data_IF_948368152707
#
_entry.id   IF_948368152707
#
_cell.length_a   1.000
_cell.length_b   1.000
_cell.length_c   1.000
_cell.angle_alpha   90.00
_cell.angle_beta   90.00
_cell.angle_gamma   90.00
#
_symmetry.space_group_name_H-M   'P 1'
#
loop_
_entity.id
_entity.type
_entity.pdbx_description
1 polymer ?
#
# COMPACT_ATOMS: atom_id res chain seq x y z
N UNK A 1 -21.16 4.27 7.26
CA UNK A 1 -20.20 4.95 6.65
C UNK A 1 -20.75 6.16 5.45
N UNK A 2 -20.29 7.42 5.01
CA UNK A 2 -20.91 7.93 4.33
C UNK A 2 -20.88 7.67 2.77
N UNK A 3 -21.91 8.05 2.01
CA UNK A 3 -21.94 7.66 0.69
C UNK A 3 -20.86 8.08 0.07
N UNK A 4 -19.93 7.35 -0.83
CA UNK A 4 -18.94 8.14 -1.77
C UNK A 4 -17.69 8.55 -0.80
N UNK A 5 -17.15 7.64 0.30
CA UNK A 5 -16.50 8.04 1.24
C UNK A 5 -15.31 7.73 0.58
N UNK A 6 -15.28 6.67 -0.63
CA UNK A 6 -14.01 5.91 -1.42
C UNK A 6 -13.61 7.44 -2.20
N UNK A 7 -14.39 7.88 -3.19
CA UNK A 7 -14.69 8.50 -4.15
C UNK A 7 -14.07 10.42 -3.37
N UNK A 8 -14.59 10.55 -2.23
CA UNK A 8 -14.09 11.69 -1.36
C UNK A 8 -12.62 11.89 -1.22
N UNK A 9 -11.98 11.18 -0.62
CA UNK A 9 -10.77 10.25 -0.45
C UNK A 9 -9.85 11.07 -1.87
N UNK A 10 -10.22 10.08 -2.77
CA UNK A 10 -9.63 10.38 -4.26
C UNK A 10 -9.26 11.75 -4.63
N UNK A 11 -10.56 12.45 -4.32
CA UNK A 11 -10.87 13.89 -4.86
C UNK A 11 -9.86 14.97 -3.85
N UNK A 12 -9.30 14.30 -2.77
CA UNK A 12 -8.64 14.97 -1.71
C UNK A 12 -7.47 14.99 -2.43
N UNK A 13 -7.06 13.22 -2.99
CA UNK A 13 -5.70 13.30 -3.36
C UNK A 13 -5.21 13.78 -4.44
N UNK A 14 -6.07 13.99 -5.43
CA UNK A 14 -5.93 14.74 -7.07
C UNK A 14 -5.53 16.38 -6.17
N UNK A 15 -6.18 16.85 -5.51
CA UNK A 15 -6.60 18.71 -4.92
C UNK A 15 -5.01 18.84 -4.43
N UNK A 16 -4.67 17.94 -3.23
CA UNK A 16 -3.56 17.96 -2.41
C UNK A 16 -2.27 16.82 -2.57
N UNK A 17 -1.22 17.38 -2.64
CA UNK A 17 -0.25 16.80 -2.67
C UNK A 17 0.40 15.36 -0.80
N UNK A 18 0.16 13.96 -1.32
CA UNK A 18 0.38 13.20 -0.13
C UNK A 18 1.69 13.35 -0.01
N UNK A 19 2.70 12.78 1.08
CA UNK A 19 3.93 12.75 1.39
C UNK A 19 4.29 10.98 0.73
N UNK A 20 3.17 10.15 0.86
CA UNK A 20 3.22 9.30 0.21
C UNK A 20 3.21 9.10 -1.21
N UNK A 21 2.45 9.75 -2.20
CA UNK A 21 2.33 9.61 -3.33
C UNK A 21 3.72 9.11 -3.91
N UNK A 22 5.07 9.57 -3.37
CA UNK A 22 6.34 9.82 -4.21
C UNK A 22 6.72 8.36 -4.39
N UNK A 23 6.01 7.81 -2.70
CA UNK A 23 6.76 6.17 -2.84
C UNK A 23 6.16 5.02 -3.45
N UNK A 24 4.57 5.82 -3.47
CA UNK A 24 3.66 4.85 -4.10
C UNK A 24 3.63 4.89 -5.42
N UNK A 25 3.86 5.19 -6.13
CA UNK A 25 4.43 5.56 -7.37
C UNK A 25 5.80 4.82 -7.58
N UNK A 26 7.01 4.77 -7.13
CA UNK A 26 8.11 3.84 -7.28
C UNK A 26 7.54 2.56 -6.74
N UNK A 27 6.79 2.08 -6.11
CA UNK A 27 6.47 0.90 -5.73
C UNK A 27 5.39 0.35 -6.47
N UNK A 28 4.88 1.04 -7.53
CA UNK A 28 3.56 0.17 -8.64
C UNK A 28 4.31 -0.12 -9.63
N UNK A 29 4.66 0.50 -10.27
CA UNK A 29 5.39 -0.17 -11.06
C UNK A 29 6.44 -1.79 -11.10
N UNK A 30 6.90 -2.00 -9.49
CA UNK A 30 7.55 -3.15 -8.81
C UNK A 30 6.53 -3.73 -8.46
N UNK A 31 5.31 -3.55 -8.10
CA UNK A 31 4.65 -4.59 -8.23
C UNK A 31 3.41 -5.53 -8.66
N UNK A 32 3.90 -6.67 -8.80
CA UNK A 32 3.82 -7.71 -9.56
C UNK A 32 4.41 -7.95 -10.63
N UNK A 33 5.19 -7.42 -10.98
CA UNK A 33 5.58 -7.12 -12.34
C UNK A 33 5.79 -7.95 -13.75
N UNK A 34 5.28 -9.33 -12.87
CA UNK A 34 5.00 -10.65 -14.28
C UNK A 34 3.37 -11.05 -14.87
N UNK A 35 2.56 -9.87 -13.77
CA UNK A 35 0.96 -9.68 -14.05
C UNK A 35 0.63 -9.10 -14.90
N UNK A 36 -0.24 -9.28 -15.96
CA UNK A 36 -0.90 -9.23 -17.35
C UNK A 36 -1.47 -7.52 -16.83
N UNK A 37 -2.04 -7.71 -15.47
CA UNK A 37 -3.17 -6.24 -15.06
C UNK A 37 -2.19 -5.05 -14.55
N UNK A 38 -0.88 -5.20 -14.62
CA UNK A 38 0.08 -4.64 -13.71
C UNK A 38 1.59 -4.35 -15.02
N UNK A 39 1.43 -5.01 -16.11
CA UNK A 39 2.46 -5.30 -17.27
C UNK A 39 2.84 -3.92 -17.67
N UNK A 40 2.20 -2.52 -17.59
CA UNK A 40 2.14 -1.23 -17.93
C UNK A 40 1.96 -0.49 -17.06
N UNK A 41 3.02 0.54 -17.17
CA UNK A 41 2.24 2.55 -16.42
C UNK A 41 1.24 2.32 -16.52
N UNK A 42 0.93 2.40 -17.82
CA UNK A 42 -1.07 2.57 -18.49
C UNK A 42 -1.93 2.00 -18.22
N UNK A 43 -1.25 0.60 -17.78
CA UNK A 43 -2.30 -0.81 -17.46
C UNK A 43 -3.56 -0.09 -16.32
N UNK A 44 -4.64 -0.53 -16.67
CA UNK A 44 -5.65 -0.32 -15.83
C UNK A 44 -5.30 -0.40 -14.17
N UNK A 45 -4.51 -1.66 -13.99
CA UNK A 45 -4.65 -2.72 -12.89
C UNK A 45 -3.41 -1.35 -12.00
N UNK A 46 -2.57 -0.72 -12.72
CA UNK A 46 -1.58 0.33 -11.84
C UNK A 46 -2.50 1.69 -11.60
N UNK A 47 -3.38 2.25 -12.15
CA UNK A 47 -4.10 3.23 -11.85
C UNK A 47 -5.35 2.64 -11.03
N UNK A 48 -5.65 1.81 -10.90
CA UNK A 48 -6.60 1.33 -9.35
C UNK A 48 -5.65 1.05 -8.46
N UNK A 49 -4.68 0.26 -8.87
CA UNK A 49 -3.81 0.49 -7.43
C UNK A 49 -3.16 1.87 -6.76
N UNK A 50 -3.28 2.40 -7.58
CA UNK A 50 -2.65 3.94 -7.09
C UNK A 50 -3.48 4.52 -6.61
N UNK A 51 -4.45 4.81 -6.86
CA UNK A 51 -5.46 5.54 -6.05
C UNK A 51 -6.34 4.84 -5.03
N UNK A 52 -6.31 3.18 -4.81
CA UNK A 52 -6.57 2.75 -3.56
C UNK A 52 -5.43 3.24 -2.55
N UNK A 53 -4.06 3.30 -2.75
CA UNK A 53 -3.00 3.12 -1.98
C UNK A 53 -3.04 5.06 -1.30
N UNK A 54 -3.54 5.85 -2.36
CA UNK A 54 -3.54 7.10 -2.21
C UNK A 54 -4.64 7.39 -1.24
N UNK A 55 -6.01 6.77 -1.05
CA UNK A 55 -6.99 6.87 -0.52
C UNK A 55 -7.03 6.26 0.70
N UNK A 56 -6.31 5.03 1.24
CA UNK A 56 -5.75 4.71 2.09
C UNK A 56 -4.76 5.37 2.90
N UNK A 57 -4.00 6.13 1.99
CA UNK A 57 -2.69 6.87 3.14
C UNK A 57 -3.70 8.72 3.57
N UNK A 58 -4.35 8.54 2.71
CA UNK A 58 -5.78 9.95 3.31
C UNK A 58 -5.96 9.85 5.11
N UNK A 59 -6.85 8.33 4.65
CA UNK A 59 -8.13 7.84 5.36
C UNK A 59 -7.08 7.24 6.77
N UNK A 60 -5.46 7.10 6.85
CA UNK A 60 -4.77 6.30 7.69
C UNK A 60 -3.40 7.40 7.23
N UNK A 61 -3.62 8.68 7.74
CA UNK A 61 -2.08 9.75 8.07
C UNK A 61 -1.38 9.28 9.01
N UNK A 62 -1.78 8.36 9.98
CA UNK A 62 -0.69 8.58 11.31
C UNK A 62 -0.20 7.42 10.65
N UNK A 63 -0.48 6.06 9.95
CA UNK A 63 0.11 5.06 8.82
C UNK A 63 1.19 5.56 8.00
N UNK A 64 -0.04 6.42 7.28
CA UNK A 64 1.04 6.97 5.60
C UNK A 64 0.81 5.71 5.01
N UNK A 65 1.60 4.92 3.91
CA UNK A 65 2.07 4.41 3.19
C UNK A 65 3.24 3.77 3.91
N UNK A 66 2.93 2.60 3.90
CA UNK A 66 4.47 1.00 4.19
C UNK A 66 4.58 0.95 2.58
N UNK A 67 5.64 0.03 2.57
CA UNK A 67 6.66 -0.74 1.81
C UNK A 67 5.62 -1.99 2.10
N UNK A 68 5.20 -2.73 1.08
CA UNK A 68 4.13 -3.99 1.32
C UNK A 68 2.90 -3.93 1.17
N UNK A 69 1.73 -2.60 1.82
CA UNK A 69 0.45 -2.38 0.97
C UNK A 69 0.49 -2.19 -0.19
N UNK A 70 1.00 -1.96 -0.93
CA UNK A 70 0.89 -2.05 -2.58
C UNK A 70 1.02 -3.59 -2.47
N UNK A 71 1.58 -4.71 -2.40
CA UNK A 71 1.24 -6.16 -2.83
C UNK A 71 0.14 -6.74 -2.40
N UNK A 72 -0.52 -6.41 -0.71
CA UNK A 72 -1.97 -6.41 -0.40
C UNK A 72 -2.76 -5.78 -1.11
N UNK A 73 -2.97 -4.75 -1.61
CA UNK A 73 -4.08 -4.11 -2.12
C UNK A 73 -3.57 -4.49 -3.46
N UNK A 74 -2.95 -4.74 -4.12
CA UNK A 74 -2.57 -5.65 -5.80
C UNK A 74 -3.42 -6.79 -6.01
N UNK A 75 -2.94 -7.45 -4.84
CA UNK A 75 -3.67 -8.66 -4.55
C UNK A 75 -5.07 -9.26 -4.56
N UNK A 76 -5.68 -8.36 -3.65
CA UNK A 76 -6.96 -7.77 -3.85
C UNK A 76 -7.92 -7.33 -4.96
N UNK A 77 -7.18 -6.77 -5.73
CA UNK A 77 -7.53 -5.75 -7.08
C UNK A 77 -7.81 -7.19 -7.82
N UNK A 78 -6.92 -8.47 -7.76
CA UNK A 78 -7.45 -9.02 -9.14
C UNK A 78 -8.92 -10.39 -8.39
N UNK A 79 -9.54 -9.51 -7.54
CA UNK A 79 -10.82 -10.34 -6.94
C UNK A 79 -11.53 -9.50 -7.00
N UNK A 80 -10.93 -8.19 -6.42
CA UNK A 80 -12.58 -7.42 -6.47
C UNK A 80 -12.17 -5.86 -6.62
N UNK A 81 -13.59 -5.32 -6.82
CA UNK A 81 -13.41 -3.76 -7.90
C UNK A 81 -12.98 -3.00 -6.91
N UNK A 82 -11.96 -1.67 -7.19
CA UNK A 82 -11.38 -0.59 -6.80
C UNK A 82 -12.04 -0.27 -5.35
N UNK A 83 -13.21 -0.36 -5.02
CA UNK A 83 -13.89 0.57 -3.75
C UNK A 83 -13.86 -1.31 -2.83
N UNK A 84 -14.22 -1.83 -3.05
CA UNK A 84 -14.00 -2.88 -2.10
C UNK A 84 -12.31 -3.63 -2.10
N UNK A 85 -11.37 -3.30 -3.13
CA UNK A 85 -10.20 -3.78 -2.39
C UNK A 85 -9.50 -2.40 -1.79
N UNK A 86 -10.13 -1.83 -1.41
CA UNK A 86 -9.94 -0.18 -0.67
C UNK A 86 -10.56 -0.60 0.68
N UNK A 87 -11.89 -1.38 0.88
CA UNK A 87 -12.19 -1.66 2.21
C UNK A 87 -11.64 -2.69 2.48
N UNK A 88 -11.05 -4.13 1.38
CA UNK A 88 -10.16 -5.00 2.20
C UNK A 88 -9.15 -4.30 3.35
N UNK A 89 -8.26 -3.56 2.38
CA UNK A 89 -7.08 -3.01 2.59
C UNK A 89 -7.40 -2.22 4.19
N UNK A 90 -8.38 -1.78 4.29
CA UNK A 90 -8.81 -1.11 5.67
C UNK A 90 -8.84 -1.60 6.62
N UNK A 91 -9.80 -2.91 6.27
CA UNK A 91 -9.96 -3.98 6.89
C UNK A 91 -8.57 -4.42 7.49
N UNK A 92 -7.86 -5.44 6.74
CA UNK A 92 -6.50 -6.03 6.96
C UNK A 92 -5.73 -5.08 7.94
N UNK A 93 -5.64 -3.83 7.59
CA UNK A 93 -5.01 -2.82 8.49
C UNK A 93 -4.95 -2.22 9.45
N UNK A 94 -6.48 -2.16 9.67
CA UNK A 94 -7.21 -1.44 11.24
C UNK A 94 -7.68 -2.65 12.07
N UNK A 95 -7.96 -3.80 11.75
CA UNK A 95 -8.83 -4.91 12.33
C UNK A 95 -7.34 -6.27 12.73
N UNK A 96 -6.73 -6.30 11.35
CA UNK A 96 -5.88 -7.68 11.82
C UNK A 96 -4.92 -7.08 12.09
N UNK A 97 -3.80 -5.88 11.83
CA UNK A 97 -2.69 -5.79 12.27
C UNK A 97 -2.80 -4.81 13.96
N UNK A 98 -1.64 -5.07 14.50
CA UNK A 98 -1.91 -4.14 15.73
C UNK A 98 -1.44 -2.90 15.49
N UNK A 99 -1.96 -2.20 16.22
CA UNK A 99 -1.70 -0.73 16.08
C UNK A 99 -0.16 -0.11 15.93
N UNK A 100 0.56 -0.84 16.56
CA UNK A 100 1.89 -0.96 16.81
C UNK A 100 2.26 -1.65 15.95
N UNK A 101 2.20 -2.29 14.65
CA UNK A 101 2.49 -3.08 14.28
C UNK A 101 3.69 -1.49 12.77
N UNK A 102 2.53 -0.73 13.07
CA UNK A 102 3.35 0.97 12.13
C UNK A 102 3.92 1.50 12.59
N UNK A 103 3.59 1.21 14.39
CA UNK A 103 3.97 2.81 14.99
C UNK A 103 5.58 3.22 14.81
N UNK A 104 6.13 4.42 14.66
CA UNK A 104 7.56 4.63 14.24
C UNK A 104 8.71 3.76 15.81
N UNK A 105 8.02 2.52 16.01
CA UNK A 105 8.87 1.94 16.81
C UNK A 105 8.74 0.82 15.59
N UNK A 106 9.92 1.39 14.72
CA UNK A 106 10.92 0.87 13.99
C UNK A 106 12.12 0.92 14.97
N UNK A 107 12.28 0.56 15.60
CA UNK A 107 13.40 0.45 16.67
C UNK A 107 13.42 -1.22 17.06
N UNK A 108 13.11 -2.16 15.89
CA UNK A 108 13.39 -3.44 15.80
C UNK A 108 14.32 -3.24 14.64
N UNK A 109 14.65 -2.39 14.00
CA UNK A 109 15.63 -2.52 12.71
C UNK A 109 16.99 -1.23 12.68
N UNK A 110 17.48 -1.14 14.16
CA UNK A 110 18.94 -1.39 14.60
C UNK A 110 18.86 -2.05 14.54
N UNK A 111 20.50 -2.75 14.01
CA UNK A 111 21.47 -3.38 14.15
C UNK A 111 22.14 -3.08 15.25
N UNK A 112 21.49 -3.66 16.92
CA UNK A 112 22.51 -3.73 18.02
C UNK A 112 22.62 -5.09 18.31
N UNK A 113 23.15 -6.41 17.10
CA UNK A 113 23.69 -7.13 18.23
C UNK A 113 25.00 -7.27 17.12
N UNK A 114 26.19 -7.42 16.79
CA UNK A 114 27.74 -7.41 15.56
C UNK A 114 27.22 -8.73 15.80
N UNK A 115 26.17 -9.71 15.19
CA UNK A 115 26.60 -11.12 15.29
C UNK A 115 25.30 -12.12 14.64
N UNK A 116 24.24 -11.83 13.63
CA UNK A 116 23.87 -12.66 13.49
C UNK A 116 23.03 -11.95 12.24
N UNK A 117 23.64 -12.45 10.78
CA UNK A 117 22.59 -12.44 9.49
C UNK A 117 21.55 -12.12 9.14
N UNK A 118 20.76 -11.55 8.41
CA UNK A 118 19.80 -11.78 7.37
C UNK A 118 18.65 -12.27 7.92
N UNK A 119 17.67 -11.15 7.75
CA UNK A 119 15.94 -11.79 7.20
C UNK A 119 15.43 -10.36 7.49
N UNK A 120 15.11 -9.55 7.13
CA UNK A 120 13.69 -9.58 6.00
C UNK A 120 13.76 -8.30 5.36
N UNK A 121 14.41 -8.47 4.33
CA UNK A 121 14.61 -7.19 2.69
C UNK A 121 14.83 -7.57 1.88
N UNK A 122 14.33 -9.26 1.33
CA UNK A 122 14.09 -10.16 -0.23
C UNK A 122 13.02 -10.65 -0.37
N UNK A 123 12.11 -10.46 -0.30
CA UNK A 123 10.82 -11.20 -0.83
C UNK A 123 9.88 -10.17 -1.85
N UNK A 124 10.46 -9.61 -2.61
CA UNK A 124 9.64 -9.12 -3.81
C UNK A 124 10.35 -9.26 -5.07
N UNK A 125 11.36 -10.09 -5.22
CA UNK A 125 12.55 -10.25 -6.60
C UNK A 125 12.19 -11.72 -7.07
N UNK A 126 11.43 -12.66 -6.33
CA UNK A 126 11.02 -14.10 -7.03
C UNK A 126 10.00 -14.52 -7.00
N UNK A 127 8.64 -14.21 -7.42
CA UNK A 127 7.97 -15.38 -8.29
C UNK A 127 6.91 -14.49 -9.05
#
# INVERSE_FOLDING_TARGET
MAPNYYETLLGVARDKANPASKQIELDLLRTLPNNKHYSSPSAEGIQKLRNVLLAFSWRNPDIGYCQGLNRLAAIALLYLDQEDAFWCLITIVEVFMPRDYYTKTLLGSQPTEPGCGMAYCSLTTDL
#
